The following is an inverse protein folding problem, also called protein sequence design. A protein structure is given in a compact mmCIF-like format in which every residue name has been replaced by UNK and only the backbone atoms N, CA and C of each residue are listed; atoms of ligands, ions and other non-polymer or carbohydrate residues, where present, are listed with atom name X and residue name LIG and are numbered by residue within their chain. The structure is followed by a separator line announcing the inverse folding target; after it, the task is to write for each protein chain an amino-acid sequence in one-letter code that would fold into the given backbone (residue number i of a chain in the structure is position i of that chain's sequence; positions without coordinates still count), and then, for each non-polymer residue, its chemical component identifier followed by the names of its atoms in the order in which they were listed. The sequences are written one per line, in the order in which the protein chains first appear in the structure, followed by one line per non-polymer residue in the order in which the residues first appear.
data_IF_809057501011
#
_entry.id   IF_809057501011
#
_cell.length_a   1.000
_cell.length_b   1.000
_cell.length_c   1.000
_cell.angle_alpha   90.00
_cell.angle_beta   90.00
_cell.angle_gamma   90.00
#
_symmetry.space_group_name_H-M   'P 1'
#
loop_
_entity.id
_entity.type
_entity.pdbx_description
1 polymer ?
#
# COMPACT_ATOMS: atom_id res chain seq x y z
N UNK A 1 -29.01 61.18 1.77
CA UNK A 1 -28.57 59.95 2.03
C UNK A 1 -28.26 59.21 0.91
N UNK A 2 -26.67 58.91 0.78
CA UNK A 2 -26.41 58.19 -0.75
C UNK A 2 -26.73 57.26 -0.91
N UNK A 3 -27.98 57.07 -1.68
CA UNK A 3 -28.08 55.32 -2.07
C UNK A 3 -27.22 55.18 -3.16
N UNK A 4 -26.56 55.97 -3.62
CA UNK A 4 -25.82 55.92 -5.10
C UNK A 4 -24.43 55.16 -5.43
N UNK A 5 -23.91 55.14 -4.04
CA UNK A 5 -22.83 55.09 -3.73
C UNK A 5 -22.79 52.94 -3.89
N UNK A 6 -24.00 52.78 -3.52
CA UNK A 6 -24.47 50.81 -4.13
C UNK A 6 -24.51 50.54 -5.47
N UNK A 7 -24.91 51.87 -6.25
CA UNK A 7 -24.64 51.36 -7.63
C UNK A 7 -23.46 51.74 -8.24
N UNK A 8 -22.50 52.02 -7.92
CA UNK A 8 -20.91 51.90 -8.39
C UNK A 8 -20.24 50.88 -8.08
N UNK A 9 -20.79 49.79 -7.67
CA UNK A 9 -19.84 48.50 -6.96
C UNK A 9 -20.21 47.67 -8.55
N UNK A 10 -19.32 47.87 -9.26
CA UNK A 10 -19.05 46.68 -10.33
C UNK A 10 -19.30 44.94 -9.85
N UNK A 11 -20.58 45.18 -9.87
CA UNK A 11 -20.99 43.71 -9.04
C UNK A 11 -20.57 42.66 -10.50
N UNK A 12 -20.05 43.05 -11.46
CA UNK A 12 -19.35 41.82 -12.54
C UNK A 12 -18.32 41.48 -12.23
N UNK A 13 -17.72 42.14 -11.69
CA UNK A 13 -16.35 42.33 -10.83
C UNK A 13 -16.07 41.16 -9.45
N UNK A 14 -17.22 41.64 -8.54
CA UNK A 14 -17.58 40.99 -7.77
C UNK A 14 -17.90 39.10 -8.07
N UNK A 15 -19.01 39.25 -8.84
CA UNK A 15 -19.51 37.91 -9.14
C UNK A 15 -18.00 37.51 -9.59
N UNK A 16 -17.64 37.62 -10.80
CA UNK A 16 -16.49 36.66 -11.24
C UNK A 16 -15.31 36.61 -10.01
N UNK A 17 -15.35 37.15 -9.25
CA UNK A 17 -14.24 37.19 -8.37
C UNK A 17 -14.01 35.91 -7.06
N UNK A 18 -16.33 36.01 -7.32
CA UNK A 18 -16.77 35.22 -6.40
C UNK A 18 -16.60 33.76 -6.76
N UNK A 19 -16.77 33.62 -8.08
CA UNK A 19 -17.12 32.07 -9.27
C UNK A 19 -15.61 31.64 -9.00
N UNK A 20 -14.72 32.23 -9.19
CA UNK A 20 -13.15 31.92 -9.54
C UNK A 20 -13.05 31.20 -8.42
N UNK A 21 -13.29 32.10 -6.55
CA UNK A 21 -13.06 31.57 -5.36
C UNK A 21 -13.90 30.23 -5.32
N UNK A 22 -15.05 30.05 -5.64
CA UNK A 22 -15.99 29.08 -5.38
C UNK A 22 -15.43 28.11 -6.16
N UNK A 23 -14.63 28.27 -7.63
CA UNK A 23 -14.19 27.19 -8.21
C UNK A 23 -13.25 26.35 -7.65
N UNK A 24 -11.98 27.45 -6.73
CA UNK A 24 -11.29 26.94 -6.60
C UNK A 24 -11.30 26.32 -5.32
N UNK A 25 -12.17 26.38 -4.81
CA UNK A 25 -12.72 25.65 -3.55
C UNK A 25 -13.13 24.37 -3.83
N UNK A 26 -13.92 24.06 -4.84
CA UNK A 26 -14.56 23.22 -5.42
C UNK A 26 -13.44 22.22 -5.82
N UNK A 27 -12.00 22.83 -6.33
CA UNK A 27 -11.14 21.81 -6.75
C UNK A 27 -10.53 21.10 -5.64
N UNK A 28 -10.30 22.18 -4.39
CA UNK A 28 -9.40 22.04 -3.12
C UNK A 28 -10.47 20.59 -2.76
N UNK A 29 -11.64 20.86 -2.27
CA UNK A 29 -12.45 20.06 -1.95
C UNK A 29 -13.00 18.54 -2.70
N UNK A 30 -12.52 18.45 -3.57
CA UNK A 30 -12.18 17.26 -4.72
C UNK A 30 -10.96 16.76 -4.07
N UNK A 31 -9.75 17.15 -4.21
CA UNK A 31 -8.91 16.91 -3.57
C UNK A 31 -8.43 16.50 -2.48
N UNK A 32 -9.12 16.86 -1.47
CA UNK A 32 -9.16 16.45 0.11
C UNK A 32 -9.81 15.08 -0.20
N UNK A 33 -11.16 14.87 -0.39
CA UNK A 33 -12.06 13.90 -0.72
C UNK A 33 -11.34 12.66 -1.18
N UNK A 34 -10.83 12.86 -2.15
CA UNK A 34 -9.89 11.91 -3.01
C UNK A 34 -8.81 11.26 -1.68
N UNK A 35 -7.97 12.68 -1.58
CA UNK A 35 -6.53 12.03 -0.46
C UNK A 35 -7.31 11.28 0.59
N UNK A 36 -8.13 11.20 1.26
CA UNK A 36 -9.25 10.87 2.67
C UNK A 36 -9.97 9.57 2.49
N UNK A 37 -9.81 9.53 0.80
CA UNK A 37 -11.42 8.38 0.99
C UNK A 37 -10.28 7.34 0.73
N UNK A 38 -9.00 6.87 0.19
CA UNK A 38 -8.12 5.89 -0.32
C UNK A 38 -7.62 5.16 1.13
N UNK A 39 -8.83 4.66 1.80
CA UNK A 39 -8.65 3.13 2.33
C UNK A 39 -9.74 2.36 2.17
N UNK A 40 -9.65 1.95 0.79
CA UNK A 40 -10.46 0.93 0.45
C UNK A 40 -9.39 -0.73 1.04
N UNK A 41 -10.53 -1.93 0.34
CA UNK A 41 -9.41 -3.00 0.47
C UNK A 41 -9.42 -3.38 -0.77
N UNK A 42 -8.37 -3.82 -1.07
CA UNK A 42 -8.37 -4.43 -2.70
C UNK A 42 -8.18 -6.24 -2.65
N UNK A 43 -8.51 -7.13 -3.25
CA UNK A 43 -8.05 -8.48 -3.39
C UNK A 43 -7.24 -8.28 -4.42
N UNK A 44 -6.27 -8.09 -4.96
CA UNK A 44 -5.86 -8.27 -6.34
C UNK A 44 -4.34 -9.15 -5.95
N UNK A 45 -3.91 -9.57 -4.58
CA UNK A 45 -2.82 -9.57 -4.30
C UNK A 45 -3.43 -10.54 -2.91
N UNK A 46 -2.72 -11.83 -2.93
CA UNK A 46 -2.93 -12.52 -2.03
C UNK A 46 -1.12 -13.30 -1.06
N UNK A 47 -1.53 -13.04 0.29
CA UNK A 47 -0.49 -13.71 1.01
C UNK A 47 -0.99 -14.97 1.43
N UNK A 48 -0.20 -15.75 1.45
CA UNK A 48 -0.88 -17.37 2.18
C UNK A 48 0.27 -18.34 2.54
N UNK A 49 -0.22 -18.93 3.93
CA UNK A 49 1.17 -19.48 4.34
C UNK A 49 0.96 -20.86 3.80
N UNK A 50 2.46 -21.78 3.44
CA UNK A 50 2.43 -22.89 2.48
C UNK A 50 3.45 -23.89 4.02
N UNK A 51 3.06 -25.23 3.58
CA UNK A 51 3.79 -26.01 4.23
C UNK A 51 4.99 -26.46 2.95
N UNK A 52 6.33 -27.10 3.86
CA UNK A 52 7.08 -27.45 2.86
C UNK A 52 6.89 -28.80 1.80
N UNK A 53 6.02 -29.47 2.38
CA UNK A 53 5.52 -30.20 1.50
C UNK A 53 4.56 -30.52 -0.09
N UNK A 54 4.21 -29.13 0.15
CA UNK A 54 3.49 -28.14 -0.83
C UNK A 54 4.34 -27.10 -1.70
N UNK A 55 5.52 -27.40 -1.49
CA UNK A 55 6.42 -26.70 -2.47
C UNK A 55 6.83 -27.27 -3.90
N UNK A 56 6.28 -28.51 -4.27
CA UNK A 56 6.30 -29.17 -5.42
C UNK A 56 5.02 -28.90 -6.11
N UNK A 57 4.34 -28.47 -5.39
CA UNK A 57 2.81 -27.92 -5.91
C UNK A 57 3.26 -26.55 -7.01
N UNK A 58 3.95 -25.86 -5.81
CA UNK A 58 3.80 -24.68 -6.43
C UNK A 58 4.25 -24.35 -7.44
N UNK A 59 4.96 -25.32 -8.42
CA UNK A 59 5.89 -25.17 -10.03
C UNK A 59 4.50 -25.72 -10.81
N UNK A 60 3.52 -26.13 -10.41
CA UNK A 60 2.18 -26.49 -11.34
C UNK A 60 1.48 -24.81 -11.36
N UNK A 61 1.40 -24.01 -10.28
CA UNK A 61 0.51 -23.02 -10.65
C UNK A 61 1.45 -21.99 -10.97
N UNK A 62 3.16 -21.68 -10.61
CA UNK A 62 4.08 -20.65 -10.82
C UNK A 62 4.89 -21.18 -12.00
N UNK A 63 5.27 -20.19 -12.74
CA UNK A 63 6.11 -20.34 -13.99
C UNK A 63 7.57 -20.24 -13.30
N UNK A 64 7.92 -18.90 -12.56
CA UNK A 64 7.96 -17.94 -11.92
C UNK A 64 8.23 -18.07 -10.26
N UNK A 65 9.58 -18.59 -9.18
CA UNK A 65 9.61 -18.87 -7.86
C UNK A 65 10.72 -17.89 -7.66
N UNK A 66 9.72 -16.57 -7.03
CA UNK A 66 11.59 -15.47 -6.50
C UNK A 66 11.75 -16.41 -5.14
N UNK A 67 12.90 -16.30 -4.05
CA UNK A 67 13.00 -16.84 -3.00
C UNK A 67 13.52 -15.10 -1.82
N UNK A 68 12.71 -15.28 -0.59
CA UNK A 68 13.69 -14.19 -0.21
C UNK A 68 13.93 -15.01 1.33
N UNK A 69 14.57 -14.85 2.13
CA UNK A 69 15.06 -15.33 3.22
C UNK A 69 15.14 -14.55 4.13
N UNK A 70 14.57 -13.88 5.31
CA UNK A 70 14.72 -13.38 6.29
C UNK A 70 15.96 -14.09 7.45
N UNK A 71 16.75 -13.45 7.80
CA UNK A 71 17.52 -13.92 9.15
C UNK A 71 18.13 -15.40 8.39
N UNK A 72 19.25 -15.75 8.30
CA UNK A 72 19.58 -17.71 7.67
C UNK A 72 19.91 -18.13 9.38
N UNK A 73 20.03 -17.68 10.46
CA UNK A 73 20.28 -18.31 11.79
C UNK A 73 19.15 -18.78 12.27
N UNK A 74 17.69 -18.48 11.99
CA UNK A 74 17.02 -19.09 12.76
C UNK A 74 16.69 -20.43 12.32
N UNK A 75 15.93 -20.81 13.20
CA UNK A 75 15.54 -22.50 12.31
C UNK A 75 14.01 -22.85 12.77
N UNK A 76 13.24 -21.68 12.79
CA UNK A 76 11.98 -21.90 12.80
C UNK A 76 11.17 -20.20 12.04
N UNK A 77 11.15 -20.80 10.69
CA UNK A 77 10.75 -20.23 9.29
C UNK A 77 9.13 -20.80 9.39
N UNK A 78 8.28 -19.74 9.25
CA UNK A 78 7.34 -19.94 8.28
C UNK A 78 7.55 -19.49 7.37
N UNK A 79 6.86 -20.29 6.12
CA UNK A 79 6.97 -20.23 4.70
C UNK A 79 5.47 -19.57 4.36
N UNK A 80 6.17 -18.46 3.36
CA UNK A 80 4.63 -17.45 3.09
C UNK A 80 4.80 -17.44 1.74
N UNK A 81 3.56 -17.45 0.72
CA UNK A 81 4.02 -16.83 -0.51
C UNK A 81 3.42 -15.79 -0.58
N UNK A 82 3.90 -15.34 -1.86
CA UNK A 82 3.46 -13.50 -1.67
C UNK A 82 3.40 -13.70 -3.44
N UNK A 83 1.84 -13.56 -4.13
CA UNK A 83 1.80 -13.22 -5.52
C UNK A 83 0.67 -12.43 -5.67
N UNK A 84 0.56 -12.14 -7.44
CA UNK A 84 -0.29 -11.06 -7.94
C UNK A 84 -1.62 -11.93 -8.39
N UNK A 85 -2.33 -11.42 -7.94
CA UNK A 85 -3.75 -11.22 -8.49
C UNK A 85 -4.28 -10.51 -9.77
N UNK A 86 -4.43 -10.66 -11.24
CA UNK A 86 -5.12 -9.62 -12.07
C UNK A 86 -4.24 -8.16 -12.13
N UNK A 87 -3.38 -7.91 -11.32
CA UNK A 87 -2.23 -6.45 -11.54
C UNK A 87 -0.66 -7.07 -10.91
N UNK A 88 -0.26 -6.57 -12.38
CA UNK A 88 1.18 -6.72 -11.90
C UNK A 88 1.83 -6.04 -10.62
N UNK A 89 3.30 -6.53 -10.22
CA UNK A 89 3.74 -5.60 -9.34
C UNK A 89 5.07 -5.32 -9.66
N UNK A 90 5.42 -3.94 -9.81
CA UNK A 90 6.49 -3.10 -10.44
C UNK A 90 7.73 -3.40 -9.19
N UNK A 91 6.95 -3.11 -8.18
CA UNK A 91 8.48 -3.32 -7.10
C UNK A 91 7.92 -3.60 -5.40
N UNK A 92 9.02 -4.93 -4.70
CA UNK A 92 8.40 -5.51 -3.40
C UNK A 92 9.90 -5.00 -2.84
N UNK A 93 9.48 -4.45 -1.63
CA UNK A 93 10.14 -3.76 -0.74
C UNK A 93 10.52 -4.41 0.71
N UNK A 94 11.41 -5.03 0.81
CA UNK A 94 11.86 -5.42 2.19
C UNK A 94 12.34 -4.66 3.29
N UNK A 95 11.95 -4.54 4.67
CA UNK A 95 12.43 -3.56 5.67
C UNK A 95 13.03 -4.63 6.89
N UNK A 96 13.49 -3.96 7.54
CA UNK A 96 13.91 -4.27 8.80
C UNK A 96 13.44 -3.41 9.64
N UNK A 97 12.43 -3.66 11.13
CA UNK A 97 11.94 -2.67 11.50
C UNK A 97 12.41 -2.94 12.97
N UNK A 98 12.86 -2.02 13.62
CA UNK A 98 13.21 -1.63 14.92
C UNK A 98 12.38 -1.06 16.15
N UNK A 99 12.25 -1.44 17.51
CA UNK A 99 11.46 -0.71 18.58
C UNK A 99 12.40 0.06 19.06
N UNK A 100 11.74 1.36 18.93
CA UNK A 100 12.38 2.57 19.38
C UNK A 100 11.23 3.06 20.61
N UNK A 101 11.88 2.97 21.64
CA UNK A 101 11.85 2.76 23.37
C UNK A 101 11.25 4.22 23.50
N UNK A 102 11.90 5.13 22.91
CA UNK A 102 11.66 6.86 22.84
C UNK A 102 10.65 7.11 22.48
N UNK A 103 10.19 6.90 21.16
CA UNK A 103 8.68 7.05 20.54
C UNK A 103 7.94 6.28 20.98
N UNK A 104 7.73 4.94 21.26
CA UNK A 104 7.16 3.82 21.92
C UNK A 104 6.63 3.15 20.56
N UNK A 105 7.27 3.35 19.64
CA UNK A 105 6.61 2.93 18.35
C UNK A 105 7.76 2.16 17.58
N UNK A 106 7.40 1.12 16.20
CA UNK A 106 8.04 0.66 15.46
C UNK A 106 8.76 1.14 14.12
N UNK A 107 9.92 1.37 14.25
CA UNK A 107 10.64 2.19 12.95
C UNK A 107 10.69 1.50 11.91
N UNK A 108 11.20 1.79 11.01
CA UNK A 108 11.27 1.06 9.44
C UNK A 108 13.25 1.83 10.28
N UNK A 109 14.18 0.76 10.09
CA UNK A 109 15.21 0.77 9.82
C UNK A 109 16.07 0.70 8.77
N UNK A 110 16.83 -0.37 8.38
CA UNK A 110 17.22 -0.68 7.39
C UNK A 110 16.68 -1.38 6.00
N UNK A 111 16.99 -1.23 4.79
CA UNK A 111 16.12 -1.64 3.39
C UNK A 111 16.78 -3.16 3.32
N UNK A 112 16.15 -3.80 3.28
CA UNK A 112 16.74 -5.81 3.16
C UNK A 112 16.92 -6.30 1.68
N UNK A 113 15.83 -6.40 1.12
CA UNK A 113 15.69 -6.60 -0.14
C UNK A 113 15.02 -5.57 -1.41
N UNK A 114 15.09 -6.03 -2.38
CA UNK A 114 13.86 -5.69 -3.36
C UNK A 114 13.91 -6.26 -4.53
N UNK A 115 12.60 -7.10 -4.88
CA UNK A 115 12.27 -7.84 -5.86
C UNK A 115 11.21 -6.95 -6.86
N UNK A 116 11.88 -6.89 -8.15
CA UNK A 116 11.06 -5.79 -9.14
C UNK A 116 10.05 -6.55 -10.17
N UNK A 117 9.19 -6.11 -11.05
CA UNK A 117 8.27 -6.72 -11.61
C UNK A 117 8.16 -8.02 -11.70
N UNK A 118 7.04 -8.31 -10.49
CA UNK A 118 6.84 -9.77 -10.33
C UNK A 118 5.30 -9.07 -11.25
N UNK A 119 5.23 -10.26 -12.22
CA UNK A 119 4.14 -10.36 -13.19
C UNK A 119 3.05 -11.63 -12.92
N UNK A 120 1.88 -11.61 -13.46
CA UNK A 120 1.17 -12.41 -13.31
C UNK A 120 1.95 -14.40 -13.63
N UNK A 121 1.05 -14.86 -12.57
CA UNK A 121 1.99 -16.60 -12.77
C UNK A 121 3.65 -16.23 -12.36
N UNK A 122 3.80 -15.58 -11.40
CA UNK A 122 5.28 -15.53 -10.57
C UNK A 122 4.75 -15.28 -8.71
N UNK A 123 5.08 -15.83 -8.17
CA UNK A 123 5.00 -16.07 -6.85
C UNK A 123 6.30 -15.45 -5.96
N UNK A 124 6.54 -15.17 -5.08
CA UNK A 124 7.87 -14.61 -3.96
C UNK A 124 7.52 -15.44 -2.99
N UNK A 125 8.32 -17.00 -2.83
CA UNK A 125 8.60 -17.50 -1.64
C UNK A 125 9.14 -16.93 -0.47
N UNK A 126 8.53 -16.69 0.57
CA UNK A 126 9.46 -15.83 1.76
C UNK A 126 9.84 -17.00 2.80
N UNK A 127 10.46 -17.04 3.65
CA UNK A 127 10.96 -17.68 4.60
C UNK A 127 11.18 -16.64 5.68
N UNK A 128 10.52 -16.50 6.92
CA UNK A 128 10.44 -15.45 7.90
C UNK A 128 9.62 -16.06 8.99
N UNK A 129 10.57 -15.36 10.36
CA UNK A 129 10.14 -15.75 11.38
C UNK A 129 8.81 -14.85 11.70
N UNK A 130 8.16 -15.43 12.58
CA UNK A 130 6.28 -14.53 12.27
C UNK A 130 6.45 -14.34 14.32
N UNK A 131 7.42 -13.87 14.58
CA UNK A 131 7.43 -13.06 16.28
C UNK A 131 5.97 -12.95 16.30
N UNK A 132 5.79 -13.34 18.06
CA UNK A 132 4.54 -13.02 18.61
C UNK A 132 4.76 -11.48 19.02
N UNK A 133 5.52 -10.96 19.92
CA UNK A 133 6.16 -10.05 20.62
C UNK A 133 6.27 -8.83 19.17
N UNK A 134 7.55 -8.18 19.13
CA UNK A 134 7.49 -7.33 18.08
C UNK A 134 8.42 -7.47 17.11
N UNK A 135 7.24 -6.81 15.95
CA UNK A 135 7.87 -7.79 14.34
C UNK A 135 9.13 -7.29 14.06
N UNK A 136 10.00 -7.82 13.54
CA UNK A 136 11.18 -7.43 12.96
C UNK A 136 11.27 -7.43 11.23
N UNK A 137 10.09 -7.88 10.43
CA UNK A 137 10.35 -7.44 8.93
C UNK A 137 8.45 -6.71 8.29
N UNK A 138 8.96 -6.08 7.41
CA UNK A 138 7.90 -5.10 7.12
C UNK A 138 8.42 -5.58 5.75
N UNK A 139 7.32 -6.08 4.46
CA UNK A 139 7.18 -5.77 3.08
C UNK A 139 5.89 -4.66 2.80
N UNK A 140 6.88 -3.60 2.02
CA UNK A 140 5.85 -3.26 1.03
C UNK A 140 5.74 -3.24 -0.44
N UNK A 141 4.63 -2.98 -1.28
CA UNK A 141 4.56 -3.32 -2.72
C UNK A 141 3.99 -2.33 -3.21
N UNK A 142 3.82 -2.02 -4.85
CA UNK A 142 3.86 -1.07 -5.62
C UNK A 142 3.44 -1.99 -6.57
N UNK A 143 1.92 -1.55 -7.19
CA UNK A 143 1.45 -1.99 -8.15
C UNK A 143 1.00 -1.30 -8.84
N UNK A 144 1.11 -1.53 -10.79
CA UNK A 144 0.85 -0.83 -11.82
C UNK A 144 -0.04 0.12 -12.04
N UNK A 145 -0.84 -0.41 -11.05
CA UNK A 145 -1.80 0.86 -11.02
C UNK A 145 -1.91 1.59 -10.46
N UNK A 146 -0.60 1.62 -9.35
CA UNK A 146 -0.29 2.96 -8.74
C UNK A 146 -1.41 2.65 -7.42
N UNK A 147 -1.06 1.82 -6.68
CA UNK A 147 -1.54 1.27 -5.00
C UNK A 147 -0.23 0.82 -4.88
N UNK A 148 0.00 1.03 -3.12
CA UNK A 148 1.09 0.56 -2.40
C UNK A 148 0.33 0.07 -1.45
N UNK A 149 0.86 -1.37 -0.98
CA UNK A 149 0.41 -1.65 -0.09
C UNK A 149 1.88 -2.02 0.52
N UNK A 150 1.36 -2.75 2.27
CA UNK A 150 2.01 -2.94 3.53
C UNK A 150 1.81 -3.78 3.91
N UNK A 151 2.75 -4.57 4.59
CA UNK A 151 2.58 -6.20 5.44
C UNK A 151 3.05 -5.82 6.57
N UNK A 152 3.16 -5.99 7.72
CA UNK A 152 3.90 -6.13 8.48
C UNK A 152 3.66 -7.62 9.43
N UNK A 153 5.07 -8.06 9.06
CA UNK A 153 4.98 -9.75 9.48
C UNK A 153 5.07 -10.05 11.13
N UNK A 154 3.79 -10.89 11.49
CA UNK A 154 3.52 -11.23 12.99
C UNK A 154 2.67 -11.74 13.14
N UNK A 155 2.76 -12.62 14.23
CA UNK A 155 1.59 -13.76 14.30
C UNK A 155 0.39 -13.38 15.28
N UNK A 156 -0.44 -12.86 14.80
CA UNK A 156 -1.98 -12.79 15.78
C UNK A 156 -2.02 -13.43 16.88
N UNK A 157 -1.89 -14.98 16.90
CA UNK A 157 -1.99 -16.07 18.56
C UNK A 157 -3.73 -16.85 18.34
N UNK A 158 -4.41 -15.65 17.35
CA UNK A 158 -5.77 -16.13 17.76
C UNK A 158 -6.28 -17.10 16.80
N UNK A 159 -5.79 -17.60 15.52
CA UNK A 159 -5.92 -18.33 14.66
C UNK A 159 -5.14 -19.33 13.57
N UNK A 160 -3.83 -18.86 14.14
CA UNK A 160 -2.43 -19.48 12.92
C UNK A 160 -2.69 -19.02 11.67
N UNK A 161 -3.75 -18.26 11.04
CA UNK A 161 -3.84 -17.97 9.62
C UNK A 161 -3.88 -16.89 9.41
N UNK A 162 -2.41 -16.73 8.93
CA UNK A 162 -1.80 -15.86 8.03
C UNK A 162 -2.33 -15.63 6.73
N UNK A 163 -3.07 -16.62 6.20
CA UNK A 163 -3.72 -16.08 4.44
C UNK A 163 -4.56 -14.69 4.98
N UNK A 164 -4.23 -13.89 3.72
CA UNK A 164 -4.21 -12.85 3.77
C UNK A 164 -4.84 -12.31 2.05
N UNK A 165 -6.03 -12.01 1.93
CA UNK A 165 -6.76 -12.24 0.93
C UNK A 165 -7.02 -11.03 0.21
N UNK A 166 -6.99 -9.63 1.08
CA UNK A 166 -7.53 -8.04 0.92
C UNK A 166 -6.60 -7.32 1.76
N UNK A 167 -5.99 -6.68 1.14
CA UNK A 167 -4.97 -5.41 1.83
C UNK A 167 -5.28 -4.02 1.57
N UNK A 168 -4.89 -3.12 3.03
CA UNK A 168 -5.54 -1.45 2.47
C UNK A 168 -4.44 -1.13 2.13
N UNK A 169 -5.02 -0.13 1.05
CA UNK A 169 -4.09 0.05 0.26
C UNK A 169 -4.16 1.78 -0.01
N UNK A 170 -2.90 2.27 -0.31
CA UNK A 170 -2.54 3.66 0.01
C UNK A 170 -2.55 4.28 -1.73
N UNK A 171 -3.07 5.29 -2.61
CA UNK A 171 -2.55 5.51 -3.70
C UNK A 171 -1.65 6.65 -3.96
N UNK A 172 -0.60 6.56 -4.85
CA UNK A 172 0.90 7.31 -5.15
C UNK A 172 -0.02 8.96 -5.51
N UNK A 173 1.29 9.79 -5.52
CA UNK A 173 0.66 10.85 -5.51
C UNK A 173 -0.02 10.96 -7.25
N UNK A 174 1.11 10.43 -8.41
CA UNK A 174 0.60 10.05 -10.14
C UNK A 174 -0.63 9.48 -9.65
N UNK A 175 -1.10 8.92 -9.36
CA UNK A 175 -2.85 8.08 -9.35
C UNK A 175 -3.65 8.76 -8.94
N UNK A 176 -3.45 9.55 -7.51
CA UNK A 176 -4.15 10.73 -6.90
C UNK A 176 -4.55 11.56 -8.32
N UNK A 177 -3.63 12.38 -8.86
CA UNK A 177 -3.47 13.34 -10.02
C UNK A 177 -4.49 12.59 -10.71
N UNK A 178 -4.47 11.35 -11.81
CA UNK A 178 -4.90 10.79 -12.69
C UNK A 178 -6.34 10.68 -12.49
N UNK A 179 -6.47 10.01 -11.17
CA UNK A 179 -7.71 9.76 -10.59
C UNK A 179 -8.54 11.27 -10.42
N UNK A 180 -8.11 12.66 -9.97
CA UNK A 180 -8.59 13.93 -9.91
C UNK A 180 -8.83 14.48 -11.57
N UNK A 181 -8.66 13.88 -12.98
CA UNK A 181 -8.43 13.99 -14.08
C UNK A 181 -9.57 13.06 -14.60
N UNK A 182 -10.20 11.77 -13.60
CA UNK A 182 -10.75 11.56 -14.03
C UNK A 182 -9.88 9.90 -15.09
N UNK A 183 -9.14 9.25 -15.09
CA UNK A 183 -8.14 8.49 -15.58
C UNK A 183 -7.39 7.73 -14.44
#
# INVERSE_FOLDING_TARGET
MDTDYFLKIDWAMYIDWLLRIVQILTFIGVILKISFQNKAYINNIEIQAIKPIEFDSLHTRFHHIYEFKHDENDKHYHHLIFYPKEVDIEIVEFYSLVYDSKSNRLVVNDKLHTVKNLKNYTCLLIHTNLPENIPSLRMKWKTSQGQIGEYTFYSNMYNGNINISSFKYKLTLKRKLLALLGL
#
